data_IF_595677452528
#
_entry.id   IF_595677452528
#
_cell.length_a   1.000
_cell.length_b   1.000
_cell.length_c   1.000
_cell.angle_alpha   90.00
_cell.angle_beta   90.00
_cell.angle_gamma   90.00
#
_symmetry.space_group_name_H-M   'P 1'
#
loop_
_entity.id
_entity.type
_entity.pdbx_description
1 polymer ?
#
# COMPACT_ATOMS: atom_id res chain seq x y z
N UNK A 1 -28.24 -18.68 14.52
CA UNK A 1 -26.96 -18.08 13.61
C UNK A 1 -26.10 -18.23 13.74
N UNK A 2 -25.09 -18.57 12.91
CA UNK A 2 -23.43 -19.30 12.47
C UNK A 2 -23.19 -18.04 12.41
N UNK A 3 -22.20 -17.44 12.63
CA UNK A 3 -21.14 -16.57 12.70
C UNK A 3 -20.22 -17.24 11.79
N UNK A 4 -20.09 -17.31 10.48
CA UNK A 4 -19.06 -17.50 9.33
C UNK A 4 -18.12 -16.65 9.99
N UNK A 5 -17.26 -17.30 10.66
CA UNK A 5 -15.93 -16.53 10.80
C UNK A 5 -14.93 -16.78 9.56
N UNK A 6 -15.16 -15.83 8.75
CA UNK A 6 -13.74 -15.61 7.93
C UNK A 6 -12.82 -16.09 8.02
N UNK A 7 -12.08 -17.80 8.61
CA UNK A 7 -10.64 -17.78 9.02
C UNK A 7 -9.75 -17.29 7.55
N UNK A 8 -9.21 -15.90 7.89
CA UNK A 8 -8.70 -15.94 7.07
C UNK A 8 -7.03 -16.82 7.02
N UNK A 9 -6.75 -17.32 7.74
CA UNK A 9 -5.90 -18.86 7.85
C UNK A 9 -6.38 -19.52 6.90
N UNK A 10 -7.48 -19.85 6.95
CA UNK A 10 -7.98 -21.06 5.88
C UNK A 10 -7.43 -20.93 4.38
N UNK A 11 -8.02 -19.32 3.72
CA UNK A 11 -7.61 -18.94 2.86
C UNK A 11 -6.19 -18.48 2.29
N UNK A 12 -5.34 -18.50 3.11
CA UNK A 12 -4.18 -18.20 3.08
C UNK A 12 -3.19 -19.42 2.75
N UNK A 13 -3.85 -20.44 3.63
CA UNK A 13 -3.27 -21.75 3.62
C UNK A 13 -3.59 -22.69 2.10
N UNK A 14 -4.85 -22.13 1.52
CA UNK A 14 -4.95 -23.04 0.25
C UNK A 14 -4.53 -21.98 -0.75
N UNK A 15 -4.85 -20.74 -0.70
CA UNK A 15 -3.79 -19.89 -1.23
C UNK A 15 -2.37 -20.07 -1.59
N UNK A 16 -1.83 -20.70 -0.12
CA UNK A 16 -0.37 -20.79 -0.57
C UNK A 16 0.01 -22.46 -0.96
N UNK A 17 -1.14 -23.46 -1.28
CA UNK A 17 -1.12 -24.72 -1.83
C UNK A 17 -1.17 -24.47 -3.20
N UNK A 18 -2.11 -23.59 -3.81
CA UNK A 18 -2.16 -23.39 -5.00
C UNK A 18 -1.11 -23.65 -5.85
N UNK A 19 -0.95 -24.64 -7.04
CA UNK A 19 0.67 -24.31 -8.23
C UNK A 19 0.20 -23.13 -8.74
N UNK A 20 1.60 -22.58 -9.19
CA UNK A 20 2.18 -21.52 -10.18
C UNK A 20 1.07 -22.32 -11.72
N UNK A 21 0.15 -21.23 -11.77
CA UNK A 21 -0.34 -21.03 -13.32
C UNK A 21 0.53 -21.28 -14.22
N UNK A 22 -0.02 -21.98 -15.28
CA UNK A 22 1.33 -21.84 -16.89
C UNK A 22 0.72 -20.65 -17.49
N UNK A 23 1.46 -20.71 -18.31
CA UNK A 23 1.30 -19.07 -19.46
C UNK A 23 -0.07 -19.02 -19.72
N UNK A 24 -0.25 -19.96 -20.78
CA UNK A 24 -1.11 -20.71 -21.25
C UNK A 24 -2.69 -20.44 -20.40
N UNK A 25 -2.57 -20.70 -19.12
CA UNK A 25 -3.87 -20.59 -17.96
C UNK A 25 -3.83 -19.81 -17.29
N UNK A 26 -2.81 -18.83 -17.52
CA UNK A 26 -3.32 -17.44 -17.20
C UNK A 26 -3.75 -16.52 -18.41
N UNK A 27 -3.21 -16.88 -19.76
CA UNK A 27 -3.92 -16.07 -20.72
C UNK A 27 -5.40 -16.64 -20.48
N UNK A 28 -5.94 -18.01 -20.37
CA UNK A 28 -6.99 -18.47 -20.95
C UNK A 28 -8.03 -17.71 -19.58
N UNK A 29 -7.61 -17.78 -18.62
CA UNK A 29 -8.85 -17.34 -17.18
C UNK A 29 -8.51 -15.75 -17.47
N UNK A 30 -7.62 -14.96 -17.84
CA UNK A 30 -7.09 -13.84 -18.68
C UNK A 30 -8.46 -13.41 -19.47
N UNK A 31 -8.69 -13.99 -20.92
CA UNK A 31 -9.10 -14.05 -21.88
C UNK A 31 -10.57 -14.64 -21.28
N UNK A 32 -11.24 -15.67 -20.58
CA UNK A 32 -12.77 -15.69 -19.78
C UNK A 32 -12.91 -14.67 -19.32
N UNK A 33 -11.89 -13.49 -18.08
CA UNK A 33 -12.17 -12.89 -17.39
C UNK A 33 -12.94 -11.46 -18.33
N UNK A 34 -12.00 -11.32 -19.46
CA UNK A 34 -12.03 -10.58 -20.75
C UNK A 34 -13.58 -9.84 -21.28
N UNK A 35 -13.40 -11.59 -21.73
CA UNK A 35 -14.60 -11.34 -22.62
C UNK A 35 -15.65 -11.83 -22.19
N UNK A 36 -15.86 -13.39 -21.79
CA UNK A 36 -17.31 -13.42 -21.04
C UNK A 36 -17.53 -12.56 -19.20
N UNK A 37 -16.75 -11.85 -19.31
CA UNK A 37 -16.65 -11.44 -17.49
C UNK A 37 -16.93 -12.32 -16.85
N UNK A 38 -16.20 -13.61 -16.87
CA UNK A 38 -16.60 -14.60 -15.91
C UNK A 38 -16.39 -14.43 -14.40
N UNK A 39 -16.80 -14.16 -13.62
CA UNK A 39 -16.13 -14.11 -11.90
C UNK A 39 -15.18 -15.31 -11.88
N UNK A 40 -15.82 -16.63 -11.62
CA UNK A 40 -14.61 -17.27 -11.50
C UNK A 40 -13.64 -17.69 -11.84
N UNK A 41 -13.06 -17.46 -13.32
CA UNK A 41 -11.80 -17.28 -13.96
C UNK A 41 -11.12 -16.27 -13.18
N UNK A 42 -11.83 -15.03 -12.83
CA UNK A 42 -11.07 -13.68 -12.03
C UNK A 42 -10.64 -14.47 -10.86
N UNK A 43 -11.45 -14.63 -9.82
CA UNK A 43 -11.22 -15.55 -8.84
C UNK A 43 -10.20 -16.79 -8.65
N UNK A 44 -10.32 -17.01 -9.59
CA UNK A 44 -8.86 -18.24 -9.84
C UNK A 44 -7.51 -17.48 -9.89
N UNK A 45 -7.67 -16.86 -10.92
CA UNK A 45 -6.59 -15.64 -11.37
C UNK A 45 -6.04 -14.70 -10.90
N UNK A 46 -7.22 -14.31 -9.48
CA UNK A 46 -6.26 -13.38 -8.31
C UNK A 46 -5.49 -14.07 -7.05
N UNK A 47 -6.79 -15.45 -7.05
CA UNK A 47 -6.58 -16.00 -6.04
C UNK A 47 -5.10 -16.84 -6.21
N UNK A 48 -4.47 -17.48 -7.59
CA UNK A 48 -2.91 -17.62 -7.67
C UNK A 48 -2.05 -16.78 -7.78
N UNK A 49 -2.58 -15.11 -7.24
CA UNK A 49 -1.36 -14.32 -7.04
C UNK A 49 -1.46 -13.70 -6.07
N UNK A 50 -2.55 -14.16 -4.79
CA UNK A 50 -1.91 -13.64 -3.33
C UNK A 50 -1.02 -13.87 -2.92
N UNK A 51 0.32 -14.71 -3.67
CA UNK A 51 1.77 -15.23 -3.00
C UNK A 51 1.99 -13.85 -3.05
N UNK A 52 1.99 -13.34 -4.20
CA UNK A 52 2.97 -12.20 -5.02
C UNK A 52 2.66 -10.97 -4.27
N UNK A 53 1.27 -11.01 -4.07
CA UNK A 53 0.78 -9.42 -3.14
C UNK A 53 1.42 -9.63 -1.61
N UNK A 54 1.39 -10.93 -0.86
CA UNK A 54 1.74 -10.89 0.50
C UNK A 54 3.46 -10.83 0.45
N UNK A 55 3.93 -11.50 -0.44
CA UNK A 55 5.49 -11.65 -0.69
C UNK A 55 5.71 -9.69 -1.12
N UNK A 56 5.01 -8.69 -1.91
CA UNK A 56 5.25 -7.52 -1.97
C UNK A 56 4.75 -6.82 -0.57
N UNK A 57 3.96 -6.85 -0.07
CA UNK A 57 3.66 -6.05 0.78
C UNK A 57 4.59 -6.58 1.84
N UNK A 58 4.87 -7.59 2.65
CA UNK A 58 5.97 -7.91 3.44
C UNK A 58 7.20 -6.91 3.36
N UNK A 59 7.36 -6.50 2.37
CA UNK A 59 8.77 -5.73 1.64
C UNK A 59 8.18 -4.30 3.16
N UNK A 60 7.12 -3.84 2.78
CA UNK A 60 6.48 -2.38 3.23
C UNK A 60 6.24 -2.69 4.63
N UNK A 61 5.91 -3.71 5.51
CA UNK A 61 5.64 -4.05 6.67
C UNK A 61 6.88 -3.58 7.52
N UNK A 62 7.65 -3.27 7.11
CA UNK A 62 8.82 -2.60 8.25
C UNK A 62 8.54 -1.13 8.41
N UNK A 63 7.58 -0.54 7.77
CA UNK A 63 7.64 0.90 8.21
C UNK A 63 6.05 1.57 9.25
N UNK A 64 6.14 0.39 9.81
CA UNK A 64 5.28 0.27 10.81
C UNK A 64 3.82 0.36 10.63
N UNK A 65 3.35 0.29 9.42
CA UNK A 65 2.14 -0.12 8.81
C UNK A 65 1.59 -1.38 9.05
N UNK A 66 0.47 -1.73 9.37
CA UNK A 66 -0.31 -2.81 9.46
C UNK A 66 -0.41 -3.80 8.56
N UNK A 67 0.47 -5.40 8.57
CA UNK A 67 0.74 -5.82 7.28
C UNK A 67 -1.03 -6.14 6.75
N UNK A 68 -1.53 -6.35 7.61
CA UNK A 68 -2.57 -6.88 6.92
C UNK A 68 -3.83 -5.99 5.85
N UNK A 69 -3.24 -4.68 6.75
CA UNK A 69 -4.08 -3.52 5.47
C UNK A 69 -3.29 -3.51 4.30
N UNK A 70 -1.96 -3.63 4.09
CA UNK A 70 -1.19 -3.72 3.36
C UNK A 70 -1.59 -4.68 2.43
N UNK A 71 -1.58 -5.68 2.90
CA UNK A 71 -2.35 -7.06 1.76
C UNK A 71 -3.19 -6.98 0.69
N UNK A 72 -4.19 -5.74 2.04
CA UNK A 72 -5.87 -5.54 1.36
C UNK A 72 -5.49 -4.70 -0.16
N UNK A 73 -4.85 -3.36 0.73
CA UNK A 73 -4.31 -2.93 -0.64
C UNK A 73 -3.41 -3.48 -1.78
N UNK A 74 -2.89 -3.63 -1.18
CA UNK A 74 -1.75 -4.75 -2.52
C UNK A 74 -3.16 -5.57 -3.41
N UNK A 75 -4.43 -6.30 -2.89
CA UNK A 75 -5.42 -7.20 -3.27
C UNK A 75 -6.13 -6.06 -4.23
N UNK A 76 -6.32 -4.98 -3.43
CA UNK A 76 -7.37 -4.28 -4.66
C UNK A 76 -6.25 -3.75 -5.95
N UNK A 77 -5.07 -3.09 -5.96
CA UNK A 77 -4.30 -3.58 -6.86
C UNK A 77 -4.28 -4.30 -7.70
N UNK A 78 -4.11 -5.32 -7.39
CA UNK A 78 -4.13 -6.61 -8.19
C UNK A 78 -5.63 -6.67 -8.79
N UNK A 79 -6.84 -6.80 -8.01
CA UNK A 79 -7.76 -7.16 -9.17
C UNK A 79 -7.88 -5.46 -10.23
N UNK A 80 -6.94 -4.07 -9.76
CA UNK A 80 -7.17 -3.33 -10.77
C UNK A 80 -6.37 -3.77 -12.05
N UNK A 81 -5.22 -4.41 -11.98
CA UNK A 81 -4.80 -5.42 -12.81
C UNK A 81 -5.41 -6.34 -13.68
N UNK A 82 -6.26 -7.10 -12.86
CA UNK A 82 -7.22 -7.92 -13.66
C UNK A 82 -7.95 -7.19 -14.58
N UNK A 83 -8.53 -5.85 -14.09
CA UNK A 83 -9.79 -5.17 -14.90
C UNK A 83 -8.85 -4.95 -16.14
N UNK A 84 -7.37 -4.42 -16.20
CA UNK A 84 -6.56 -3.82 -17.51
C UNK A 84 -6.08 -4.75 -17.98
N UNK A 85 -5.67 -5.95 -17.60
CA UNK A 85 -4.87 -6.90 -18.15
C UNK A 85 -5.39 -6.56 -19.41
N UNK A 86 -4.16 -7.07 -20.40
CA UNK A 86 -4.58 -7.59 -21.82
C UNK A 86 -3.73 -8.85 -22.30
N UNK A 87 -4.47 -10.35 -22.51
CA UNK A 87 -3.41 -11.22 -22.34
C UNK A 87 -2.89 -11.21 -24.22
N UNK A 88 -3.25 -10.68 -24.81
CA UNK A 88 -2.93 -10.96 -26.36
C UNK A 88 -1.65 -9.64 -26.30
N UNK A 89 -1.31 -9.21 -25.54
CA UNK A 89 0.33 -8.28 -25.55
C UNK A 89 1.11 -9.49 -25.19
N UNK A 90 1.16 -10.56 -24.85
CA UNK A 90 2.48 -11.45 -24.51
C UNK A 90 2.93 -11.25 -23.03
N UNK A 91 2.73 -10.55 -22.48
CA UNK A 91 3.37 -10.54 -21.09
C UNK A 91 2.79 -11.43 -20.43
N UNK A 92 3.51 -11.82 -19.31
CA UNK A 92 3.08 -12.61 -18.20
C UNK A 92 2.28 -11.69 -17.35
N UNK A 93 0.84 -12.11 -16.19
CA UNK A 93 -0.06 -11.45 -15.77
C UNK A 93 0.68 -10.68 -14.20
N UNK A 94 1.47 -11.94 -14.02
CA UNK A 94 2.53 -11.05 -12.65
C UNK A 94 3.47 -10.28 -13.09
N UNK A 95 4.15 -10.56 -14.17
CA UNK A 95 5.08 -9.00 -14.44
C UNK A 95 4.06 -7.66 -14.49
N UNK A 96 2.95 -7.56 -15.13
CA UNK A 96 1.94 -6.74 -14.69
C UNK A 96 0.94 -6.34 -13.75
N UNK A 97 0.78 -7.40 -12.80
CA UNK A 97 0.16 -6.96 -11.79
C UNK A 97 1.37 -6.32 -10.48
N UNK A 98 2.36 -6.92 -10.62
CA UNK A 98 3.91 -6.64 -9.77
C UNK A 98 3.38 -5.01 -10.02
N UNK A 99 3.52 -4.34 -10.89
CA UNK A 99 3.42 -2.75 -11.09
C UNK A 99 2.25 -2.28 -10.24
N UNK A 100 0.98 -2.66 -10.64
CA UNK A 100 -0.12 -2.46 -9.77
C UNK A 100 -0.68 -2.48 -8.57
N UNK A 101 0.42 -3.50 -7.96
CA UNK A 101 0.19 -3.81 -6.16
C UNK A 101 1.09 -2.62 -5.69
N UNK A 102 2.52 -2.61 -6.38
CA UNK A 102 3.39 -1.37 -5.55
C UNK A 102 2.37 -0.60 -5.65
N UNK A 103 1.84 0.29 -6.72
CA UNK A 103 1.77 1.61 -6.71
C UNK A 103 0.27 1.53 -5.88
N UNK A 104 -0.64 0.44 -5.76
CA UNK A 104 -1.68 0.71 -4.56
C UNK A 104 -0.93 0.91 -3.62
N UNK A 105 0.21 -0.28 -2.66
CA UNK A 105 0.43 -0.25 -1.63
C UNK A 105 1.43 1.04 -1.24
N UNK A 106 2.15 1.44 -2.24
CA UNK A 106 2.69 3.55 -2.14
C UNK A 106 1.69 4.17 -2.19
N UNK A 107 0.44 4.26 -2.37
CA UNK A 107 -0.79 5.18 -2.61
C UNK A 107 -0.94 4.97 -1.02
N UNK A 108 -1.54 3.87 -0.57
CA UNK A 108 -2.10 3.95 0.76
C UNK A 108 -1.02 4.11 2.16
N UNK A 109 0.36 3.69 2.00
CA UNK A 109 1.08 4.08 2.65
C UNK A 109 1.29 5.88 2.76
N UNK A 110 1.29 6.80 1.28
CA UNK A 110 1.30 8.29 1.02
C UNK A 110 -0.27 8.92 2.06
N UNK A 111 -0.77 8.00 1.83
CA UNK A 111 -2.52 8.55 2.13
C UNK A 111 -2.48 7.88 4.10
N UNK A 112 -1.79 7.45 4.65
CA UNK A 112 -1.70 6.59 5.59
C UNK A 112 -0.67 6.52 7.04
N UNK A 113 0.82 6.92 6.50
CA UNK A 113 1.86 6.53 7.65
C UNK A 113 2.34 7.71 8.91
N UNK A 114 0.64 8.70 8.61
CA UNK A 114 1.02 9.60 9.64
C UNK A 114 -0.66 9.75 10.06
N UNK A 115 -1.05 10.00 10.91
CA UNK A 115 -2.03 10.45 11.39
C UNK A 115 -2.28 12.05 11.34
N UNK A 116 -1.64 12.78 11.60
CA UNK A 116 -0.92 14.16 10.86
C UNK A 116 -0.57 14.08 9.53
N UNK A 117 -1.83 14.50 8.92
CA UNK A 117 -1.97 14.35 7.60
C UNK A 117 -0.95 15.55 6.63
N UNK A 118 0.39 14.77 6.16
CA UNK A 118 1.15 16.09 5.40
C UNK A 118 0.56 16.38 3.88
N UNK A 119 -0.36 17.04 4.06
CA UNK A 119 -0.94 17.69 3.01
C UNK A 119 0.24 17.71 1.78
N UNK A 120 0.06 16.93 0.78
CA UNK A 120 0.73 16.95 -0.42
C UNK A 120 0.67 18.39 -1.26
N UNK A 121 0.00 19.41 -0.94
CA UNK A 121 -0.33 21.01 -1.54
C UNK A 121 0.91 21.60 -0.85
N UNK A 122 1.32 22.00 -2.17
CA UNK A 122 2.24 23.57 -1.71
C UNK A 122 2.18 24.49 -0.34
N UNK A 123 0.80 24.98 -0.40
CA UNK A 123 0.60 25.92 0.65
C UNK A 123 1.16 25.24 2.14
N UNK A 124 0.66 24.07 2.33
CA UNK A 124 0.79 23.45 3.41
C UNK A 124 2.18 23.00 4.07
N UNK A 125 3.07 22.55 2.44
CA UNK A 125 4.56 21.98 2.76
C UNK A 125 5.37 23.69 3.36
N UNK A 126 4.82 24.50 2.42
CA UNK A 126 5.05 26.21 3.04
C UNK A 126 4.98 26.23 4.44
N UNK A 127 3.95 25.99 5.25
CA UNK A 127 3.41 26.07 6.71
C UNK A 127 4.33 25.48 7.87
N UNK A 128 4.21 23.90 7.06
CA UNK A 128 5.63 23.26 7.37
C UNK A 128 6.72 23.90 7.72
N UNK A 129 7.32 24.23 7.16
CA UNK A 129 8.70 24.59 6.84
C UNK A 129 8.75 25.89 7.91
N UNK A 130 7.82 27.29 7.94
CA UNK A 130 7.93 27.65 8.88
C UNK A 130 7.45 27.65 10.07
N UNK A 131 6.60 26.79 10.31
CA UNK A 131 6.80 26.54 11.51
C UNK A 131 7.78 25.81 12.15
N UNK A 132 9.01 24.81 11.56
CA UNK A 132 9.91 24.51 11.77
C UNK A 132 10.73 25.84 12.18
N UNK A 133 11.03 26.38 11.56
CA UNK A 133 11.68 27.89 11.12
C UNK A 133 11.57 27.90 12.65
N UNK A 134 10.37 29.06 13.23
CA UNK A 134 9.84 29.62 14.24
C UNK A 134 10.29 28.52 15.33
N UNK A 135 10.12 27.31 15.58
CA UNK A 135 10.54 26.49 16.88
C UNK A 135 11.56 26.07 16.71
N UNK A 136 12.37 26.05 15.83
CA UNK A 136 14.26 26.67 15.85
C UNK A 136 14.48 27.60 16.44
N UNK A 137 14.16 29.18 16.52
CA UNK A 137 14.31 30.06 16.37
C UNK A 137 14.41 30.48 18.02
N UNK A 138 12.71 29.57 18.28
CA UNK A 138 12.25 29.86 19.88
C UNK A 138 13.35 28.45 20.77
N UNK A 139 13.81 27.54 20.22
CA UNK A 139 14.54 26.77 20.81
C UNK A 139 16.05 27.42 20.70
N UNK A 140 16.40 28.35 19.99
CA UNK A 140 17.58 28.99 20.12
C UNK A 140 17.70 30.50 21.14
N UNK A 141 16.38 30.77 21.35
CA UNK A 141 16.60 31.57 22.06
C UNK A 141 16.53 31.32 23.48
N UNK A 142 15.93 30.09 24.05
CA UNK A 142 16.09 29.14 25.53
C UNK A 142 17.03 28.76 25.92
N UNK A 143 17.91 28.64 24.48
CA UNK A 143 19.34 28.04 24.99
C UNK A 143 20.48 28.91 25.21
N UNK A 144 20.15 30.07 25.21
CA UNK A 144 20.48 31.18 25.47
C UNK A 144 20.74 31.77 26.75
N UNK A 145 21.79 30.98 27.74
CA UNK A 145 21.92 31.50 29.36
C UNK A 145 22.39 32.90 29.85
N UNK A 146 22.21 33.73 28.82
CA UNK A 146 22.49 34.98 29.06
C UNK A 146 21.43 35.73 29.56
N UNK A 147 20.77 35.41 30.78
CA UNK A 147 20.06 35.99 31.74
C UNK A 147 20.67 36.82 32.27
N UNK A 148 20.81 38.35 31.58
CA UNK A 148 20.92 39.45 31.64
C UNK A 148 20.06 40.10 32.78
N UNK A 149 20.43 40.36 34.06
CA UNK A 149 19.64 40.77 35.45
C UNK A 149 18.69 42.21 34.80
N UNK A 150 17.70 41.83 34.83
CA UNK A 150 16.75 43.15 34.91
C UNK A 150 16.75 43.29 36.41
N UNK A 151 17.38 43.22 37.55
CA UNK A 151 17.86 43.50 38.79
C UNK A 151 18.59 44.55 39.53
N UNK A 152 19.41 44.88 38.78
CA UNK A 152 20.41 45.92 38.92
C UNK A 152 20.04 47.63 38.34
N UNK A 153 18.52 47.97 38.33
CA UNK A 153 18.69 49.42 38.34
C UNK A 153 17.65 49.86 39.40
N UNK A 154 17.65 49.99 40.49
CA UNK A 154 17.45 50.78 41.56
C UNK A 154 18.62 51.68 42.68
#
# INVERSE_FOLDING_TARGET
MNQTRFNTDTILRDVFAGDILSREDEAELARAWRVEQDQSALDTLVSSYLRLVAAIAGKYARYGLSREDLVQEGVFGLLQAAQKFDPERGFRFGTYATWWVRAAIQRYMLDNWSIVRFATSHKRKKLFFELRSVLKNIEQASDDPSGTSLIDAA
#
